data_IF_746917479671
#
_entry.id   IF_746917479671
#
_cell.length_a   1.000
_cell.length_b   1.000
_cell.length_c   1.000
_cell.angle_alpha   90.00
_cell.angle_beta   90.00
_cell.angle_gamma   90.00
#
_symmetry.space_group_name_H-M   'P 1'
#
loop_
_entity.id
_entity.type
_entity.pdbx_description
1 polymer ?
#
# COMPACT_ATOMS: atom_id res chain seq x y z
N UNK A 1 -19.61 27.83 -81.07
CA UNK A 1 -19.13 26.99 -80.62
C UNK A 1 -17.75 26.49 -80.32
N UNK A 2 -17.04 26.54 -79.01
CA UNK A 2 -15.88 26.22 -78.45
C UNK A 2 -15.91 24.90 -77.77
N UNK A 3 -14.47 24.39 -78.28
CA UNK A 3 -13.83 23.05 -77.79
C UNK A 3 -12.69 23.24 -77.68
N UNK A 4 -12.18 22.90 -76.12
CA UNK A 4 -11.04 23.25 -75.50
C UNK A 4 -10.77 22.28 -75.07
N UNK A 5 -9.89 21.29 -76.15
CA UNK A 5 -8.03 20.79 -75.01
C UNK A 5 -7.56 20.44 -74.00
N UNK A 6 -7.75 19.00 -73.67
CA UNK A 6 -7.39 18.25 -72.12
C UNK A 6 -5.39 18.49 -72.60
N UNK A 7 -5.49 18.54 -71.37
CA UNK A 7 -3.98 18.82 -70.93
C UNK A 7 -3.65 17.75 -69.40
N UNK A 8 -3.53 16.19 -68.98
CA UNK A 8 -2.98 15.65 -67.74
C UNK A 8 -1.96 16.26 -66.88
N UNK A 9 -2.45 16.78 -65.96
CA UNK A 9 -1.33 17.43 -64.75
C UNK A 9 -0.64 16.11 -64.21
N UNK A 10 0.29 16.00 -63.90
CA UNK A 10 1.64 15.26 -63.41
C UNK A 10 1.63 15.37 -61.94
N UNK A 11 1.49 14.01 -61.43
CA UNK A 11 1.23 14.30 -59.48
C UNK A 11 2.93 13.65 -59.72
N UNK A 12 3.95 14.66 -58.67
CA UNK A 12 5.17 14.38 -58.45
C UNK A 12 5.23 14.07 -57.03
N UNK A 13 4.81 12.81 -56.72
CA UNK A 13 5.31 11.96 -55.42
C UNK A 13 6.74 12.38 -54.81
N UNK A 14 6.75 12.77 -53.56
CA UNK A 14 7.90 13.92 -52.91
C UNK A 14 8.27 11.97 -51.74
N UNK A 15 9.38 11.14 -51.96
CA UNK A 15 9.71 10.53 -50.74
C UNK A 15 10.00 11.02 -49.82
N UNK A 16 9.14 10.83 -48.20
CA UNK A 16 9.58 11.33 -47.22
C UNK A 16 11.11 10.48 -46.61
N UNK A 17 11.92 11.14 -46.03
CA UNK A 17 13.31 10.70 -45.87
C UNK A 17 13.51 9.97 -44.42
N UNK A 18 14.09 8.79 -44.28
CA UNK A 18 14.39 7.82 -43.46
C UNK A 18 14.84 8.59 -42.21
N UNK A 19 15.67 10.05 -42.47
CA UNK A 19 15.97 11.25 -41.42
C UNK A 19 15.00 11.44 -39.90
N UNK A 20 13.40 11.94 -41.08
CA UNK A 20 12.85 12.35 -40.20
C UNK A 20 12.42 11.49 -38.97
N UNK A 21 12.25 10.16 -39.47
CA UNK A 21 11.98 9.01 -38.33
C UNK A 21 12.97 8.88 -37.52
N UNK A 22 13.96 9.10 -37.68
CA UNK A 22 14.92 8.88 -36.65
C UNK A 22 14.99 9.57 -35.49
N UNK A 23 15.11 11.02 -36.14
CA UNK A 23 14.76 12.51 -34.92
C UNK A 23 13.77 12.27 -33.78
N UNK A 24 12.08 11.46 -34.24
CA UNK A 24 11.29 11.51 -33.50
C UNK A 24 11.44 10.32 -33.07
N UNK A 25 12.21 9.22 -33.24
CA UNK A 25 12.22 7.85 -32.36
C UNK A 25 13.53 8.70 -30.91
N UNK A 26 14.69 9.28 -31.53
CA UNK A 26 15.62 10.02 -30.07
C UNK A 26 14.33 10.99 -29.03
N UNK A 27 13.83 11.12 -29.59
CA UNK A 27 12.88 13.04 -28.59
C UNK A 27 11.81 11.79 -27.86
N UNK A 28 11.43 10.79 -28.00
CA UNK A 28 10.79 9.74 -27.43
C UNK A 28 11.38 8.79 -26.09
N UNK A 29 12.62 8.67 -26.76
CA UNK A 29 13.70 7.42 -25.86
C UNK A 29 13.87 8.94 -24.56
N UNK A 30 14.47 10.15 -24.82
CA UNK A 30 14.69 11.42 -23.70
C UNK A 30 13.46 11.35 -22.32
N UNK A 31 12.37 11.00 -22.84
CA UNK A 31 10.78 11.73 -22.12
C UNK A 31 10.74 10.60 -21.34
N UNK A 32 11.39 9.15 -21.63
CA UNK A 32 10.94 7.85 -21.07
C UNK A 32 12.00 8.35 -19.80
N UNK A 33 13.16 8.58 -19.08
CA UNK A 33 13.99 8.97 -18.29
C UNK A 33 14.35 9.65 -16.78
N UNK A 34 12.82 10.61 -17.42
CA UNK A 34 12.44 11.52 -15.62
C UNK A 34 11.55 10.60 -14.90
N UNK A 35 10.86 9.37 -14.95
CA UNK A 35 9.73 8.73 -14.80
C UNK A 35 9.61 7.32 -14.44
N UNK A 36 10.82 6.71 -14.28
CA UNK A 36 10.34 5.16 -13.73
C UNK A 36 11.46 5.02 -12.43
N UNK A 37 10.62 5.12 -11.12
CA UNK A 37 11.56 4.13 -9.91
C UNK A 37 11.98 3.06 -10.39
N UNK A 38 13.28 2.99 -10.08
CA UNK A 38 14.40 2.19 -10.16
C UNK A 38 14.14 1.50 -8.74
N UNK A 39 13.55 0.13 -9.22
CA UNK A 39 13.27 -0.79 -8.58
C UNK A 39 14.75 -2.40 -9.07
N UNK A 40 15.28 -2.15 -9.27
CA UNK A 40 16.89 -2.36 -10.39
C UNK A 40 17.53 -2.90 -8.97
N UNK A 41 17.75 -4.30 -8.08
CA UNK A 41 18.35 -4.88 -6.84
C UNK A 41 19.82 -4.71 -7.66
N UNK A 42 20.58 -3.91 -7.11
CA UNK A 42 21.93 -3.63 -6.98
C UNK A 42 22.54 -3.97 -5.29
N UNK A 43 23.22 -5.01 -5.30
CA UNK A 43 23.67 -5.14 -4.31
C UNK A 43 24.19 -3.89 -3.22
N UNK A 44 23.77 -3.75 -2.28
CA UNK A 44 24.02 -3.09 -1.36
C UNK A 44 25.60 -2.12 -1.35
N UNK A 45 25.86 -1.87 -2.22
CA UNK A 45 26.74 -0.89 -1.71
C UNK A 45 26.43 0.66 -1.53
N UNK A 46 25.57 0.77 -0.99
CA UNK A 46 24.77 2.45 -0.46
C UNK A 46 25.72 3.22 0.58
N UNK A 47 25.90 4.39 -0.59
CA UNK A 47 26.66 5.44 0.27
C UNK A 47 25.55 5.32 1.43
N UNK A 48 25.91 6.22 2.77
CA UNK A 48 25.08 6.35 4.19
C UNK A 48 23.81 7.26 3.65
N UNK A 49 23.42 7.24 3.42
CA UNK A 49 21.75 8.75 3.91
C UNK A 49 22.27 9.91 4.22
N UNK A 50 22.65 10.92 3.79
CA UNK A 50 23.35 12.21 4.61
C UNK A 50 21.57 12.32 5.74
N UNK A 51 21.66 13.30 6.32
CA UNK A 51 21.28 13.81 7.54
C UNK A 51 19.92 14.56 6.65
N UNK A 52 20.58 15.70 5.80
CA UNK A 52 19.57 16.20 5.06
C UNK A 52 18.83 15.73 4.18
N UNK A 53 19.32 14.40 3.81
CA UNK A 53 17.80 13.72 2.68
C UNK A 53 17.26 12.62 3.86
N UNK A 54 17.22 12.22 4.95
CA UNK A 54 16.11 11.61 6.04
C UNK A 54 15.10 12.67 6.24
N UNK A 55 15.95 14.27 6.76
CA UNK A 55 15.36 14.82 7.31
C UNK A 55 13.92 15.35 5.80
N UNK A 56 14.74 15.42 4.46
CA UNK A 56 13.37 15.76 3.78
C UNK A 56 12.74 14.70 3.01
N UNK A 57 13.12 13.27 3.15
CA UNK A 57 12.19 12.18 3.50
C UNK A 57 10.96 12.56 4.47
N UNK A 58 11.60 12.30 5.91
CA UNK A 58 10.48 12.67 6.63
C UNK A 58 9.68 13.53 6.66
N UNK A 59 10.35 15.27 6.12
CA UNK A 59 9.54 16.07 6.32
C UNK A 59 8.45 16.23 4.91
N UNK A 60 8.83 15.34 3.89
CA UNK A 60 7.67 14.86 2.64
C UNK A 60 6.90 14.13 3.40
N UNK A 61 6.97 13.32 3.71
CA UNK A 61 5.87 11.96 4.34
C UNK A 61 5.09 12.96 5.13
N UNK A 62 5.84 13.42 6.37
CA UNK A 62 5.09 14.26 7.30
C UNK A 62 3.81 15.39 6.40
N UNK A 63 4.08 15.67 5.37
CA UNK A 63 3.46 16.72 4.40
C UNK A 63 2.19 15.68 3.43
N UNK A 64 2.77 14.75 3.07
CA UNK A 64 1.42 13.90 2.74
C UNK A 64 -0.01 13.79 3.05
N UNK A 65 -1.10 14.76 2.37
CA UNK A 65 -2.43 13.99 3.11
C UNK A 65 -3.19 13.02 2.32
N UNK A 66 -2.40 12.23 1.59
CA UNK A 66 -2.66 10.79 0.90
C UNK A 66 -1.87 10.02 0.36
N UNK A 67 -1.69 9.11 1.00
CA UNK A 67 -0.80 7.98 0.62
C UNK A 67 -1.42 6.41 -0.35
N UNK A 68 -1.07 5.57 -0.50
CA UNK A 68 -1.03 4.09 -0.65
C UNK A 68 0.24 4.14 0.54
N UNK A 69 -0.10 2.44 0.49
CA UNK A 69 0.41 1.76 1.85
C UNK A 69 0.42 0.37 1.58
N UNK A 70 1.48 -0.68 1.47
CA UNK A 70 1.37 -2.04 1.97
C UNK A 70 1.97 -2.39 3.11
N UNK A 71 2.04 -3.73 3.54
CA UNK A 71 2.89 -4.03 4.75
C UNK A 71 3.20 -5.80 4.67
N UNK A 72 4.45 -6.75 4.78
CA UNK A 72 3.81 -7.68 5.35
C UNK A 72 4.95 -7.67 6.31
N UNK A 73 4.25 -8.72 7.32
CA UNK A 73 4.61 -9.06 8.74
C UNK A 73 4.66 -9.99 8.90
N UNK A 74 6.03 -10.90 9.61
CA UNK A 74 6.14 -12.29 9.66
C UNK A 74 6.72 -11.91 11.20
N UNK A 75 6.00 -13.23 11.87
CA UNK A 75 6.44 -12.84 13.47
C UNK A 75 6.82 -14.48 13.88
N UNK A 76 7.71 -14.67 14.43
CA UNK A 76 8.10 -15.76 14.85
C UNK A 76 7.73 -15.82 16.68
N UNK A 77 7.20 -16.99 16.80
CA UNK A 77 6.84 -17.60 18.19
C UNK A 77 7.76 -18.76 18.17
N UNK A 78 8.16 -18.54 19.44
CA UNK A 78 8.80 -19.68 20.77
C UNK A 78 8.16 -21.00 20.47
N UNK A 79 8.04 -21.86 19.93
CA UNK A 79 7.61 -23.46 19.58
C UNK A 79 6.42 -23.32 18.46
N UNK A 80 6.75 -22.74 17.55
CA UNK A 80 5.97 -22.84 15.92
C UNK A 80 7.24 -22.55 15.58
N UNK A 81 7.00 -24.09 14.44
CA UNK A 81 7.68 -24.35 13.54
C UNK A 81 7.67 -23.41 11.95
N UNK A 82 6.74 -22.93 11.99
CA UNK A 82 6.62 -21.94 10.96
C UNK A 82 6.56 -20.48 11.58
N UNK A 83 6.93 -19.09 10.39
CA UNK A 83 6.50 -17.86 10.89
C UNK A 83 5.45 -17.67 10.39
N UNK A 84 4.97 -16.98 11.30
CA UNK A 84 3.22 -16.19 11.15
C UNK A 84 3.37 -15.27 10.39
N UNK A 85 2.94 -15.20 9.34
CA UNK A 85 2.88 -14.25 8.45
C UNK A 85 1.96 -13.46 8.03
N UNK A 86 1.80 -12.17 7.78
CA UNK A 86 0.71 -11.60 7.72
C UNK A 86 0.36 -10.44 6.22
N UNK A 87 -0.51 -10.03 5.92
CA UNK A 87 0.03 -9.10 4.52
C UNK A 87 -1.30 -8.07 4.75
N UNK A 88 -1.14 -6.50 4.13
CA UNK A 88 -2.21 -6.44 4.12
C UNK A 88 -1.64 -4.41 3.12
N UNK A 89 -2.75 -4.24 2.31
CA UNK A 89 -2.68 -3.10 1.49
C UNK A 89 -4.10 -1.58 2.17
N UNK A 90 -3.25 -0.71 1.99
CA UNK A 90 -4.09 0.30 2.19
C UNK A 90 -4.07 1.63 1.72
N UNK A 91 -4.85 2.81 1.75
CA UNK A 91 -4.49 3.97 1.50
C UNK A 91 -5.90 4.59 2.29
N UNK A 92 -5.17 5.91 2.19
CA UNK A 92 -5.48 7.06 3.34
C UNK A 92 -6.10 8.39 2.50
N UNK A 93 -7.09 9.41 2.62
CA UNK A 93 -6.93 10.67 2.91
C UNK A 93 -7.36 11.46 4.12
N UNK A 94 -6.35 12.06 4.55
CA UNK A 94 -6.27 12.80 5.49
C UNK A 94 -7.29 14.12 5.84
N UNK A 95 -7.20 14.57 4.14
CA UNK A 95 -8.01 15.45 4.16
C UNK A 95 -9.45 15.40 3.74
N UNK A 96 -10.10 14.49 3.62
CA UNK A 96 -11.39 13.56 3.83
C UNK A 96 -11.69 13.32 4.66
N UNK A 97 -10.58 12.70 5.39
CA UNK A 97 -10.51 11.48 6.60
C UNK A 97 -11.17 10.49 6.48
N UNK A 98 -10.74 9.80 5.17
CA UNK A 98 -11.11 8.84 4.61
C UNK A 98 -9.61 7.66 4.60
N UNK A 99 -9.83 6.09 5.14
CA UNK A 99 -8.94 5.72 4.80
C UNK A 99 -9.87 4.28 4.38
N UNK A 100 -8.70 3.18 3.38
CA UNK A 100 -9.43 1.81 3.47
C UNK A 100 -8.30 0.93 3.69
N UNK A 101 -8.10 -0.25 4.76
CA UNK A 101 -7.22 -1.38 5.14
C UNK A 101 -7.84 -2.70 4.66
N UNK A 102 -7.36 -3.55 3.96
CA UNK A 102 -7.57 -4.67 3.57
C UNK A 102 -6.34 -5.84 4.38
N UNK A 103 -6.38 -6.80 5.78
CA UNK A 103 -5.44 -7.47 5.94
C UNK A 103 -5.94 -8.91 5.67
N UNK A 104 -4.45 -9.58 5.25
CA UNK A 104 -4.79 -10.88 4.40
C UNK A 104 -4.47 -11.89 6.16
N UNK A 105 -5.26 -12.66 6.46
CA UNK A 105 -4.61 -13.52 7.48
C UNK A 105 -4.57 -15.43 7.20
N UNK A 106 -4.78 -15.78 5.63
CA UNK A 106 -5.05 -16.77 4.75
C UNK A 106 -4.11 -18.02 5.65
N UNK A 107 -2.76 -17.30 5.91
CA UNK A 107 -1.71 -17.61 6.61
C UNK A 107 -1.79 -18.35 7.67
N UNK A 108 -2.58 -17.57 8.68
CA UNK A 108 -3.02 -18.23 9.48
C UNK A 108 -3.62 -19.08 9.74
N UNK A 109 -5.22 -19.39 9.14
CA UNK A 109 -5.91 -20.29 8.46
C UNK A 109 -5.23 -21.41 8.45
N UNK A 110 -4.19 -21.72 7.21
CA UNK A 110 -3.37 -22.50 6.96
C UNK A 110 -2.82 -23.35 8.14
N UNK A 111 -1.98 -22.45 9.23
CA UNK A 111 -1.60 -23.03 10.18
C UNK A 111 -2.55 -23.32 11.24
N UNK A 112 -3.38 -22.76 11.39
CA UNK A 112 -4.64 -23.60 11.81
C UNK A 112 -5.57 -24.98 11.60
N UNK A 113 -5.38 -24.96 10.45
CA UNK A 113 -6.24 -25.77 9.39
C UNK A 113 -5.04 -27.16 9.72
N UNK A 114 -3.68 -27.14 9.19
CA UNK A 114 -2.65 -27.92 10.21
C UNK A 114 -3.16 -28.72 10.90
N UNK A 115 -2.69 -27.72 12.02
CA UNK A 115 -3.24 -28.12 13.40
C UNK A 115 -4.31 -28.95 13.83
N UNK A 116 -5.45 -28.53 13.42
CA UNK A 116 -6.41 -29.15 13.64
C UNK A 116 -6.90 -29.81 12.60
N UNK A 117 -6.32 -30.77 11.75
CA UNK A 117 -6.15 -31.01 10.37
C UNK A 117 -6.31 -32.77 10.94
N UNK A 118 -6.23 -33.21 11.91
CA UNK A 118 -6.52 -34.64 12.48
C UNK A 118 -7.45 -34.32 13.37
N UNK A 119 -7.97 -33.34 14.20
CA UNK A 119 -9.18 -32.65 14.79
C UNK A 119 -10.75 -32.59 14.13
N UNK A 120 -10.59 -32.39 12.66
CA UNK A 120 -11.70 -31.82 12.35
C UNK A 120 -12.70 -33.27 12.31
N UNK A 121 -13.44 -33.08 12.83
CA UNK A 121 -14.29 -33.64 12.70
C UNK A 121 -16.19 -32.74 13.01
N UNK A 122 -16.67 -32.30 11.51
CA UNK A 122 -17.72 -31.77 11.39
C UNK A 122 -18.19 -30.27 12.02
N UNK A 123 -17.65 -29.44 12.52
CA UNK A 123 -17.90 -28.59 13.47
C UNK A 123 -16.82 -27.96 13.92
N UNK A 124 -16.09 -27.61 13.06
CA UNK A 124 -14.65 -26.68 12.89
C UNK A 124 -14.89 -25.69 12.26
N UNK A 125 -14.52 -24.20 12.50
CA UNK A 125 -14.54 -22.70 11.30
C UNK A 125 -14.32 -23.53 10.51
N UNK A 126 -15.09 -23.23 9.03
CA UNK A 126 -14.47 -23.97 7.41
C UNK A 126 -13.00 -22.81 7.50
N UNK A 127 -11.88 -23.30 7.78
CA UNK A 127 -10.17 -23.13 7.73
C UNK A 127 -9.99 -23.12 6.60
N UNK A 128 -10.39 -24.02 5.14
CA UNK A 128 -10.48 -24.05 3.96
C UNK A 128 -11.02 -22.67 2.94
N UNK A 129 -11.32 -21.93 3.81
CA UNK A 129 -11.64 -20.52 2.73
C UNK A 129 -10.70 -19.38 2.79
N UNK A 130 -9.72 -18.99 2.07
CA UNK A 130 -9.05 -18.08 2.60
C UNK A 130 -9.49 -16.66 2.43
N UNK A 131 -10.31 -16.80 1.87
CA UNK A 131 -11.03 -15.35 1.74
C UNK A 131 -12.22 -15.27 3.29
N UNK A 132 -12.57 -16.07 3.76
CA UNK A 132 -13.01 -15.83 4.98
C UNK A 132 -11.84 -15.19 6.44
N UNK A 133 -10.94 -15.21 6.22
CA UNK A 133 -9.60 -14.78 6.55
C UNK A 133 -8.96 -13.48 6.26
N UNK A 134 -9.88 -12.73 5.57
CA UNK A 134 -9.78 -11.30 5.32
C UNK A 134 -10.11 -10.57 5.99
N UNK A 135 -9.88 -9.50 6.26
CA UNK A 135 -10.43 -8.46 6.69
C UNK A 135 -10.11 -7.07 6.38
N UNK A 136 -12.04 -6.36 6.14
CA UNK A 136 -11.71 -4.98 5.25
C UNK A 136 -12.18 -4.21 6.33
N UNK A 137 -11.37 -3.00 6.14
CA UNK A 137 -11.68 -1.93 7.18
C UNK A 137 -11.93 -0.87 6.18
N UNK A 138 -12.86 0.29 6.41
CA UNK A 138 -12.78 1.18 5.58
C UNK A 138 -13.57 2.17 6.66
N UNK A 139 -12.44 3.45 6.94
CA UNK A 139 -13.19 4.85 7.33
C UNK A 139 -13.98 5.72 6.63
N UNK A 140 -15.06 6.59 7.29
CA UNK A 140 -15.74 7.27 6.47
C UNK A 140 -15.66 8.60 7.78
N UNK A 141 -14.97 9.20 7.75
CA UNK A 141 -14.53 10.48 9.24
C UNK A 141 -14.20 9.74 10.27
N UNK A 142 -14.88 9.73 11.23
CA UNK A 142 -14.75 9.13 12.85
C UNK A 142 -15.66 7.53 12.99
N UNK A 143 -16.29 7.51 11.58
CA UNK A 143 -16.88 5.99 11.42
C UNK A 143 -16.13 5.28 11.17
N UNK A 144 -15.34 3.94 11.35
CA UNK A 144 -14.88 2.54 11.25
C UNK A 144 -16.16 1.56 10.58
N UNK A 145 -15.55 0.90 10.07
CA UNK A 145 -16.85 -0.28 9.21
C UNK A 145 -15.94 -1.09 8.73
N UNK A 146 -15.65 -2.61 9.34
CA UNK A 146 -14.95 -3.75 9.30
C UNK A 146 -15.65 -4.50 9.06
N UNK A 147 -15.28 -5.75 8.21
CA UNK A 147 -15.85 -6.95 7.71
C UNK A 147 -14.85 -8.17 7.94
N UNK A 148 -15.17 -8.88 9.01
CA UNK A 148 -14.39 -10.36 9.02
C UNK A 148 -15.34 -11.61 8.40
N UNK A 149 -15.22 -12.36 7.60
CA UNK A 149 -15.97 -12.77 7.10
C UNK A 149 -16.24 -14.40 8.49
N UNK A 150 -15.07 -14.60 8.44
CA UNK A 150 -14.70 -15.99 9.69
C UNK A 150 -15.54 -15.26 11.23
N UNK A 151 -15.87 -14.64 11.35
CA UNK A 151 -17.05 -13.78 12.17
C UNK A 151 -18.18 -13.47 12.60
N UNK A 152 -18.43 -13.69 10.67
CA UNK A 152 -19.83 -13.25 10.57
C UNK A 152 -21.01 -13.91 11.22
N UNK A 153 -20.71 -15.08 11.71
CA UNK A 153 -22.08 -16.18 12.03
C UNK A 153 -22.22 -15.29 13.52
N UNK A 154 -21.60 -14.50 14.25
CA UNK A 154 -21.69 -14.07 15.58
C UNK A 154 -22.33 -12.56 15.00
N UNK A 155 -22.48 -12.09 14.18
CA UNK A 155 -23.35 -10.96 13.90
C UNK A 155 -24.57 -11.41 13.29
N UNK A 156 -26.04 -10.17 13.83
CA UNK A 156 -26.93 -10.46 13.87
C UNK A 156 -27.39 -10.84 11.79
N UNK A 157 -28.47 -11.78 11.81
CA UNK A 157 -28.26 -12.62 10.16
C UNK A 157 -28.52 -11.05 9.47
N UNK A 158 -27.70 -11.58 8.30
CA UNK A 158 -27.64 -10.51 7.11
C UNK A 158 -26.44 -9.50 7.36
N UNK A 159 -25.96 -9.38 8.66
CA UNK A 159 -25.08 -8.48 8.95
C UNK A 159 -24.12 -9.34 8.88
N UNK A 160 -23.34 -8.17 7.31
CA UNK A 160 -21.40 -8.46 7.53
C UNK A 160 -20.45 -7.35 7.60
N UNK A 161 -21.02 -6.46 8.07
CA UNK A 161 -20.02 -5.25 8.57
C UNK A 161 -20.46 -5.09 9.90
N UNK A 162 -19.40 -4.73 10.92
CA UNK A 162 -19.39 -4.11 11.88
C UNK A 162 -18.90 -2.57 12.24
N UNK A 163 -19.92 -1.46 12.80
CA UNK A 163 -19.86 -0.04 12.75
C UNK A 163 -19.45 0.13 13.83
N UNK A 164 -18.03 1.36 14.11
CA UNK A 164 -17.38 1.11 15.15
C UNK A 164 -17.70 2.68 15.11
N UNK A 165 -17.84 3.51 16.18
CA UNK A 165 -17.12 4.75 16.27
C UNK A 165 -15.78 4.96 16.70
N UNK A 166 -15.61 5.54 16.30
CA UNK A 166 -13.84 6.22 16.73
C UNK A 166 -13.87 7.35 17.86
N UNK A 167 -15.10 7.98 18.21
CA UNK A 167 -14.91 8.97 19.21
C UNK A 167 -15.42 8.46 20.55
N UNK A 168 -16.10 7.28 20.59
CA UNK A 168 -15.97 6.64 21.73
C UNK A 168 -15.58 5.78 21.51
N UNK A 169 -15.14 4.89 20.68
CA UNK A 169 -14.07 3.40 21.24
C UNK A 169 -12.77 3.63 21.51
N UNK A 170 -11.98 4.91 20.95
CA UNK A 170 -10.29 5.45 21.10
C UNK A 170 -9.99 5.25 22.43
N UNK A 171 -10.97 5.91 23.56
CA UNK A 171 -10.85 5.54 25.18
C UNK A 171 -10.82 4.09 25.62
N UNK A 172 -11.19 3.16 24.92
CA UNK A 172 -11.86 1.73 25.11
C UNK A 172 -10.64 0.82 24.90
N UNK A 173 -9.74 0.90 23.93
CA UNK A 173 -8.82 -0.02 22.98
C UNK A 173 -7.48 0.28 23.96
N UNK A 174 -7.06 1.38 24.39
CA UNK A 174 -5.75 1.62 25.27
C UNK A 174 -4.78 2.27 24.45
N UNK A 175 -5.46 2.41 23.55
CA UNK A 175 -4.38 3.67 22.58
C UNK A 175 -5.13 5.08 23.16
N UNK A 176 -3.99 5.54 24.43
CA UNK A 176 -4.80 7.09 24.45
C UNK A 176 -3.65 8.06 23.45
N UNK A 177 -4.55 8.85 22.72
CA UNK A 177 -4.51 9.76 21.64
C UNK A 177 -3.51 10.63 22.36
N UNK A 178 -3.74 11.12 23.47
CA UNK A 178 -2.97 11.79 24.48
C UNK A 178 -1.35 11.11 24.03
N UNK A 179 -1.34 10.28 24.42
CA UNK A 179 0.20 9.27 24.35
C UNK A 179 0.77 9.39 23.26
N UNK A 180 -0.33 9.14 22.49
CA UNK A 180 0.43 9.06 20.93
C UNK A 180 0.76 10.92 20.47
N UNK A 181 0.09 11.56 21.03
CA UNK A 181 0.02 13.07 20.64
C UNK A 181 1.50 13.89 21.37
N UNK A 182 2.01 12.78 22.67
CA UNK A 182 2.92 13.20 23.42
C UNK A 182 4.07 12.51 22.69
N UNK A 183 3.83 11.34 21.95
CA UNK A 183 5.06 11.03 21.27
C UNK A 183 5.57 11.62 19.88
N UNK A 184 4.40 12.25 19.55
CA UNK A 184 4.42 13.20 18.17
C UNK A 184 5.22 14.42 18.32
N UNK A 185 4.40 14.83 19.41
CA UNK A 185 5.35 16.45 19.91
C UNK A 185 6.33 16.37 20.78
N UNK A 186 6.88 15.40 21.14
CA UNK A 186 8.39 15.17 21.57
C UNK A 186 9.19 14.56 20.20
N UNK A 187 9.43 15.69 19.27
CA UNK A 187 10.20 16.06 18.12
C UNK A 187 11.59 14.91 17.93
N UNK A 188 11.28 14.16 16.21
CA UNK A 188 12.04 13.60 16.33
C UNK A 188 13.02 13.29 16.67
N UNK A 189 13.93 14.56 17.19
CA UNK A 189 15.30 15.31 17.13
C UNK A 189 15.78 14.74 18.99
N UNK A 190 14.72 14.22 19.55
CA UNK A 190 14.68 13.80 20.98
C UNK A 190 14.43 12.60 21.34
N UNK A 191 14.26 11.46 20.52
CA UNK A 191 14.27 10.20 20.51
C UNK A 191 15.59 10.17 19.54
N UNK A 192 16.59 10.82 18.78
CA UNK A 192 17.71 11.21 18.63
C UNK A 192 19.00 10.99 19.47
N UNK A 193 18.76 12.15 20.60
CA UNK A 193 19.70 12.17 21.36
C UNK A 193 19.44 11.14 22.22
N UNK A 194 18.36 10.70 22.98
CA UNK A 194 18.40 9.47 23.55
C UNK A 194 19.07 8.11 23.14
N UNK A 195 19.04 8.21 21.66
CA UNK A 195 20.13 7.18 21.11
C UNK A 195 21.51 7.28 20.50
N UNK A 196 21.77 8.73 21.04
CA UNK A 196 23.61 8.84 21.14
C UNK A 196 23.88 8.39 22.43
N UNK A 197 25.08 7.48 22.08
CA UNK A 197 25.62 6.95 23.56
C UNK A 197 26.44 8.34 24.27
N UNK A 198 26.07 8.53 25.58
CA UNK A 198 26.79 9.80 26.56
C UNK A 198 28.51 9.54 26.20
N UNK A 199 29.13 10.86 26.06
CA UNK A 199 30.72 10.26 25.62
C UNK A 199 31.10 9.54 27.33
N UNK A 200 31.59 9.18 27.16
CA UNK A 200 32.88 8.68 28.33
C UNK A 200 33.68 9.48 28.77
#
# INVERSE_FOLDING_TARGET
MSARKGRPTIVTMARPSRLAAFAAFLALVAALAAGCGGGGSSAATGEPISFGELARAAATSANATTGRFGFSMEMTFPGADEPFAFTGDGAFDATANRASLTIDMSSFASMLGELFAGAAGAGGPDLDDPDAWKIEAVQDGFVMYMRFPAGADHLPTGKSWVRMDLRNTGSAQGIDLDDLQQFTNSGPREILDYLRPSPA
#
